data_IF_302046113570
#
_entry.id   IF_302046113570
#
_cell.length_a   1.000
_cell.length_b   1.000
_cell.length_c   1.000
_cell.angle_alpha   90.00
_cell.angle_beta   90.00
_cell.angle_gamma   90.00
#
_symmetry.space_group_name_H-M   'P 1'
#
loop_
_entity.id
_entity.type
_entity.pdbx_description
1 polymer ?
#
# COMPACT_ATOMS: atom_id res chain seq x y z
N UNK A 1 -44.79 2.67 3.03
CA UNK A 1 -44.81 2.95 1.35
C UNK A 1 -43.79 3.84 0.84
N UNK A 2 -43.25 2.46 -0.30
CA UNK A 2 -41.71 3.10 -1.12
C UNK A 2 -41.96 4.51 -1.50
N UNK A 3 -40.76 4.83 -1.40
CA UNK A 3 -40.76 6.55 -1.90
C UNK A 3 -40.51 6.24 -3.24
N UNK A 4 -41.39 6.87 -4.42
CA UNK A 4 -41.57 6.95 -5.47
C UNK A 4 -40.39 7.67 -6.41
N UNK A 5 -39.24 6.71 -6.89
CA UNK A 5 -38.12 7.86 -7.24
C UNK A 5 -38.25 8.39 -8.01
N UNK A 6 -38.36 9.85 -8.25
CA UNK A 6 -38.59 10.49 -9.33
C UNK A 6 -37.40 10.48 -10.15
N UNK A 7 -37.85 10.22 -11.11
CA UNK A 7 -36.50 10.02 -12.44
C UNK A 7 -36.01 11.33 -12.51
N UNK A 8 -34.53 11.14 -12.43
CA UNK A 8 -33.91 12.32 -12.80
C UNK A 8 -34.27 13.20 -14.57
N UNK A 9 -35.09 14.47 -14.04
CA UNK A 9 -35.68 15.38 -15.41
C UNK A 9 -35.13 16.44 -15.69
N UNK A 10 -34.36 16.96 -16.20
CA UNK A 10 -34.10 18.26 -16.91
C UNK A 10 -34.60 19.27 -16.29
N UNK A 11 -35.79 19.34 -15.96
CA UNK A 11 -36.66 20.51 -14.54
C UNK A 11 -36.13 20.49 -13.54
N UNK A 12 -36.15 18.99 -12.72
CA UNK A 12 -35.40 18.90 -11.57
C UNK A 12 -34.21 19.21 -11.32
N UNK A 13 -32.81 19.06 -12.02
CA UNK A 13 -31.73 19.67 -12.27
C UNK A 13 -31.93 21.57 -12.14
N UNK A 14 -32.66 21.90 -13.16
CA UNK A 14 -33.29 23.69 -13.27
C UNK A 14 -33.53 23.69 -11.85
N UNK A 15 -34.94 23.25 -11.37
CA UNK A 15 -35.29 23.72 -9.90
C UNK A 15 -33.68 23.44 -8.83
N UNK A 16 -33.51 22.45 -8.85
CA UNK A 16 -32.17 22.60 -8.00
C UNK A 16 -31.09 23.83 -7.97
N UNK A 17 -31.02 24.27 -9.22
CA UNK A 17 -30.09 25.12 -9.51
C UNK A 17 -30.43 26.77 -9.52
N UNK A 18 -32.17 26.46 -9.35
CA UNK A 18 -32.86 27.65 -9.38
C UNK A 18 -33.04 28.11 -7.74
N UNK A 19 -33.95 27.14 -6.92
CA UNK A 19 -33.55 27.21 -5.90
C UNK A 19 -32.40 27.94 -5.09
N UNK A 20 -31.34 27.17 -5.40
CA UNK A 20 -29.72 27.28 -4.88
C UNK A 20 -29.59 28.90 -5.07
N UNK A 21 -30.32 29.54 -6.23
CA UNK A 21 -29.75 31.02 -6.37
C UNK A 21 -30.94 32.11 -5.85
N UNK A 22 -31.93 31.67 -6.37
CA UNK A 22 -33.31 32.33 -5.78
C UNK A 22 -34.23 31.93 -4.57
N UNK A 23 -34.21 30.81 -3.89
CA UNK A 23 -34.97 29.89 -3.38
C UNK A 23 -34.87 29.50 -2.13
N UNK A 24 -33.38 29.35 -1.23
CA UNK A 24 -32.72 28.66 -0.25
C UNK A 24 -33.47 28.78 0.50
N UNK A 25 -34.79 29.50 0.73
CA UNK A 25 -35.44 29.65 2.25
C UNK A 25 -36.94 28.79 2.16
N UNK A 26 -37.08 28.58 0.39
CA UNK A 26 -38.31 28.13 0.14
C UNK A 26 -38.18 26.11 -0.13
N UNK A 27 -39.51 25.80 0.01
CA UNK A 27 -39.19 24.76 0.03
C UNK A 27 -39.27 24.04 -1.22
N UNK A 28 -38.65 22.66 -1.36
CA UNK A 28 -38.64 22.36 -2.92
C UNK A 28 -40.20 22.25 -3.60
N UNK A 29 -41.56 21.65 -2.74
CA UNK A 29 -42.61 21.95 -3.56
C UNK A 29 -43.15 23.14 -3.90
N UNK A 30 -42.83 23.89 -3.27
CA UNK A 30 -43.22 25.88 -3.63
C UNK A 30 -41.98 25.91 -4.62
N UNK A 31 -40.81 25.50 -4.60
CA UNK A 31 -39.76 25.75 -5.97
C UNK A 31 -39.91 25.27 -7.27
N UNK A 32 -40.78 24.19 -7.06
CA UNK A 32 -41.19 23.73 -8.26
C UNK A 32 -42.53 24.40 -8.55
N UNK A 33 -43.17 24.70 -8.15
CA UNK A 33 -44.51 25.34 -8.36
C UNK A 33 -44.13 27.04 -8.90
N UNK A 34 -43.16 27.65 -8.99
CA UNK A 34 -42.49 29.10 -9.45
C UNK A 34 -41.43 28.46 -10.44
N UNK A 35 -40.57 27.53 -10.63
CA UNK A 35 -39.69 27.20 -11.58
C UNK A 35 -40.31 26.67 -12.55
N UNK A 36 -41.95 26.24 -12.95
CA UNK A 36 -42.57 25.33 -13.42
C UNK A 36 -42.72 26.67 -14.93
N UNK A 37 -43.75 27.75 -14.11
CA UNK A 37 -43.81 28.99 -14.98
C UNK A 37 -42.71 29.32 -15.58
N UNK A 38 -41.64 29.39 -14.94
CA UNK A 38 -40.05 29.71 -15.63
C UNK A 38 -39.78 28.92 -16.88
N UNK A 39 -40.16 27.50 -16.37
CA UNK A 39 -39.23 26.85 -17.18
C UNK A 39 -40.46 26.58 -18.68
N UNK A 40 -41.95 27.02 -18.55
CA UNK A 40 -42.58 26.45 -19.34
C UNK A 40 -42.47 28.24 -20.76
N UNK A 41 -41.96 29.21 -19.92
CA UNK A 41 -41.11 30.26 -21.26
C UNK A 41 -39.85 30.14 -21.69
N UNK A 42 -39.25 28.86 -21.49
CA UNK A 42 -38.37 28.96 -21.15
C UNK A 42 -38.04 28.15 -23.02
N UNK A 43 -37.30 28.78 -23.93
CA UNK A 43 -36.91 28.19 -25.36
C UNK A 43 -36.47 26.28 -24.88
N UNK A 44 -36.61 25.91 -26.16
CA UNK A 44 -36.13 24.38 -25.83
C UNK A 44 -34.64 24.45 -25.97
N UNK A 45 -33.70 25.50 -26.92
CA UNK A 45 -32.52 25.19 -26.78
C UNK A 45 -31.87 25.65 -25.00
N UNK A 46 -32.34 26.43 -24.96
CA UNK A 46 -31.95 26.37 -23.19
C UNK A 46 -32.62 25.61 -22.19
N UNK A 47 -33.48 24.77 -22.38
CA UNK A 47 -33.46 23.13 -22.02
C UNK A 47 -32.34 22.16 -21.97
N UNK A 48 -31.95 22.47 -23.21
CA UNK A 48 -31.38 21.55 -24.16
C UNK A 48 -30.02 20.91 -22.61
N UNK A 49 -29.45 21.82 -22.33
CA UNK A 49 -28.24 21.34 -21.00
C UNK A 49 -28.72 20.88 -20.22
N UNK A 50 -29.87 21.51 -19.44
CA UNK A 50 -30.62 20.09 -18.12
C UNK A 50 -31.20 18.97 -18.55
N UNK A 51 -31.90 19.11 -19.93
CA UNK A 51 -31.81 17.29 -20.45
C UNK A 51 -30.59 16.24 -20.48
N UNK A 52 -29.30 16.87 -20.84
CA UNK A 52 -28.16 16.38 -20.65
C UNK A 52 -27.89 16.37 -19.50
N UNK A 53 -27.74 17.14 -18.65
CA UNK A 53 -27.15 17.05 -16.85
C UNK A 53 -28.24 15.71 -16.89
N UNK A 54 -29.64 15.42 -16.34
CA UNK A 54 -30.49 15.12 -16.56
C UNK A 54 -30.13 13.57 -16.37
N UNK A 55 -29.85 13.09 -18.17
CA UNK A 55 -29.33 12.05 -18.68
C UNK A 55 -28.09 11.59 -18.57
N UNK A 56 -27.36 12.47 -17.91
CA UNK A 56 -25.55 11.91 -17.37
C UNK A 56 -25.95 11.35 -15.91
N UNK A 57 -27.19 12.36 -14.87
CA UNK A 57 -26.95 11.72 -13.51
C UNK A 57 -28.22 10.68 -13.58
N UNK A 58 -28.82 10.49 -14.37
CA UNK A 58 -29.49 8.97 -14.77
C UNK A 58 -28.25 7.69 -14.81
N UNK A 59 -27.30 8.01 -15.81
CA UNK A 59 -26.36 7.01 -15.81
C UNK A 59 -25.31 6.69 -14.80
N UNK A 60 -25.38 7.75 -13.42
CA UNK A 60 -24.68 7.79 -12.64
C UNK A 60 -25.62 7.27 -11.60
N UNK A 61 -26.66 7.93 -11.31
CA UNK A 61 -27.43 6.96 -10.48
C UNK A 61 -27.80 5.04 -10.35
N UNK A 62 -27.42 4.77 -12.00
CA UNK A 62 -27.49 3.28 -12.21
C UNK A 62 -26.23 3.07 -12.07
N UNK A 63 -24.77 3.30 -12.22
CA UNK A 63 -23.81 3.31 -11.69
C UNK A 63 -23.73 3.00 -10.28
N UNK A 64 -24.22 3.84 -9.40
CA UNK A 64 -24.16 4.32 -8.40
C UNK A 64 -25.17 3.33 -7.23
N UNK A 65 -25.98 2.54 -8.07
CA UNK A 65 -27.13 2.10 -7.56
C UNK A 65 -26.10 0.63 -6.70
N UNK A 66 -26.24 0.59 -5.72
CA UNK A 66 -25.33 -0.44 -5.21
C UNK A 66 -25.62 -1.86 -4.90
N UNK A 67 -25.17 -2.65 -6.56
CA UNK A 67 -25.88 -3.92 -6.54
C UNK A 67 -25.64 -4.34 -5.04
N UNK A 68 -26.31 -5.23 -4.71
CA UNK A 68 -26.57 -5.64 -3.02
C UNK A 68 -26.05 -7.33 -3.65
N UNK A 69 -25.86 -7.83 -2.79
CA UNK A 69 -25.63 -9.39 -3.00
C UNK A 69 -26.82 -9.75 -2.26
N UNK A 70 -27.35 -11.28 -2.80
CA UNK A 70 -28.23 -11.80 -1.33
C UNK A 70 -28.40 -11.50 -0.33
N UNK A 71 -26.80 -11.22 0.13
CA UNK A 71 -27.12 -10.93 1.60
C UNK A 71 -26.75 -9.73 2.16
N UNK A 72 -27.74 -8.56 1.20
CA UNK A 72 -27.40 -7.08 1.60
C UNK A 72 -26.43 -6.61 1.74
N UNK A 73 -24.99 -7.15 1.00
CA UNK A 73 -23.57 -6.13 1.42
C UNK A 73 -23.33 -5.67 -0.22
N UNK A 74 -23.17 -4.72 -0.20
CA UNK A 74 -22.74 -3.57 -1.76
C UNK A 74 -21.52 -4.68 -2.04
N UNK A 75 -21.26 -5.06 -3.18
CA UNK A 75 -21.03 -5.53 -4.54
C UNK A 75 -19.37 -5.18 -4.08
N UNK A 76 -19.35 -3.64 -4.10
CA UNK A 76 -17.27 -3.70 -3.95
C UNK A 76 -17.28 -3.39 -2.63
N UNK A 77 -17.67 -4.19 -1.83
CA UNK A 77 -17.31 -4.17 -0.63
C UNK A 77 -16.38 -5.41 -0.69
N UNK A 78 -17.15 -6.85 -1.68
CA UNK A 78 -16.99 -7.67 -1.63
C UNK A 78 -15.54 -7.74 -2.33
N UNK A 79 -15.54 -6.92 -3.93
CA UNK A 79 -14.62 -7.07 -4.44
C UNK A 79 -13.37 -6.38 -3.95
N UNK A 80 -13.42 -5.43 -2.66
CA UNK A 80 -12.41 -4.94 -1.81
C UNK A 80 -11.65 -6.06 -1.34
N UNK A 81 -12.37 -5.91 -0.62
CA UNK A 81 -12.55 -7.40 0.61
C UNK A 81 -11.35 -8.91 -0.12
N UNK A 82 -11.92 -9.23 -1.58
CA UNK A 82 -11.43 -10.32 -2.26
C UNK A 82 -10.16 -10.19 -2.99
N UNK A 83 -9.87 -8.42 -3.29
CA UNK A 83 -8.47 -7.67 -3.66
C UNK A 83 -7.18 -7.66 -2.58
N UNK A 84 -7.94 -7.55 -1.41
CA UNK A 84 -7.10 -7.72 -0.44
C UNK A 84 -6.56 -8.80 0.19
N UNK A 85 -7.44 -9.91 0.44
CA UNK A 85 -6.77 -11.06 0.43
C UNK A 85 -5.80 -11.50 -0.59
N UNK A 86 -5.84 -11.37 -1.48
CA UNK A 86 -4.91 -11.57 -2.89
C UNK A 86 -3.45 -10.96 -2.73
N UNK A 87 -3.59 -9.51 -2.35
CA UNK A 87 -2.40 -8.63 -1.60
C UNK A 87 -2.00 -9.17 -0.63
N UNK A 88 -2.37 -9.87 0.58
CA UNK A 88 -2.12 -10.92 1.42
C UNK A 88 -0.88 -11.84 1.39
N UNK A 89 -2.08 -12.76 0.41
CA UNK A 89 -1.58 -13.98 -0.58
C UNK A 89 0.25 -13.71 -1.01
N UNK A 90 0.19 -13.08 -1.81
CA UNK A 90 1.48 -12.36 -2.50
C UNK A 90 2.30 -11.80 -1.17
N UNK A 91 1.80 -11.23 -0.36
CA UNK A 91 3.18 -11.01 0.76
C UNK A 91 3.61 -11.77 1.44
N UNK A 92 2.71 -12.55 2.06
CA UNK A 92 3.15 -13.71 2.51
C UNK A 92 3.66 -15.03 1.87
N UNK A 93 3.77 -14.98 0.51
CA UNK A 93 4.66 -15.70 -0.47
C UNK A 93 6.15 -15.19 -0.38
N UNK A 94 6.30 -13.75 -0.59
CA UNK A 94 7.11 -12.63 -0.90
C UNK A 94 8.11 -12.63 0.65
N UNK A 95 7.58 -12.55 1.81
CA UNK A 95 7.83 -12.84 3.17
C UNK A 95 8.58 -14.31 3.06
N UNK A 96 8.10 -15.18 2.83
CA UNK A 96 8.40 -16.68 3.26
C UNK A 96 9.32 -16.73 2.35
N UNK A 97 9.60 -16.62 0.86
CA UNK A 97 10.74 -16.41 -0.21
C UNK A 97 12.20 -15.58 0.32
N UNK A 98 11.85 -14.46 1.15
CA UNK A 98 12.63 -13.61 1.60
C UNK A 98 13.56 -14.50 2.64
N UNK A 99 12.68 -14.74 3.38
CA UNK A 99 13.24 -15.47 4.96
C UNK A 99 14.11 -16.67 4.49
N UNK A 100 13.53 -17.44 3.74
CA UNK A 100 14.35 -18.30 3.01
C UNK A 100 15.41 -18.21 2.19
N UNK A 101 15.94 -17.24 1.70
CA UNK A 101 17.25 -17.04 1.01
C UNK A 101 18.02 -16.18 1.51
N UNK A 102 17.22 -15.57 2.72
CA UNK A 102 17.92 -14.08 4.13
C UNK A 102 18.80 -15.81 5.11
N UNK A 103 18.48 -16.58 5.28
CA UNK A 103 18.40 -17.97 6.13
C UNK A 103 20.05 -18.65 5.41
N UNK A 104 19.65 -18.88 3.62
CA UNK A 104 20.77 -19.86 3.14
C UNK A 104 21.70 -18.98 3.34
N UNK A 105 21.65 -17.35 2.82
CA UNK A 105 22.98 -16.47 3.31
C UNK A 105 23.87 -16.70 4.35
N UNK A 106 23.13 -16.34 5.28
CA UNK A 106 23.56 -16.49 6.89
C UNK A 106 24.31 -17.95 7.02
N UNK A 107 23.75 -19.13 7.03
CA UNK A 107 24.28 -20.45 6.80
C UNK A 107 25.93 -20.27 5.91
N UNK A 108 25.58 -20.14 4.77
CA UNK A 108 26.63 -19.72 3.76
C UNK A 108 28.16 -18.92 4.75
N UNK A 109 27.76 -17.57 4.93
CA UNK A 109 28.68 -16.71 5.85
C UNK A 109 28.98 -17.83 7.03
N UNK A 110 28.19 -18.00 7.50
CA UNK A 110 29.21 -18.88 9.10
C UNK A 110 29.99 -20.15 8.89
N UNK A 111 29.08 -20.74 7.71
CA UNK A 111 30.23 -21.81 6.82
C UNK A 111 31.71 -21.39 6.62
N UNK A 112 31.61 -20.20 5.40
CA UNK A 112 32.69 -19.43 5.68
C UNK A 112 33.76 -19.21 6.23
N UNK A 113 33.15 -18.83 7.55
CA UNK A 113 33.93 -17.89 8.87
C UNK A 113 34.52 -19.20 9.60
N UNK A 114 34.17 -20.01 9.53
CA UNK A 114 34.45 -21.55 10.14
C UNK A 114 35.52 -22.16 9.68
N UNK A 115 35.64 -22.30 8.19
CA UNK A 115 36.79 -22.70 7.00
C UNK A 115 37.63 -21.56 7.38
N UNK A 116 37.74 -20.41 7.26
CA UNK A 116 38.74 -19.47 7.51
C UNK A 116 38.90 -19.87 8.41
N UNK A 117 38.86 -19.58 9.79
CA UNK A 117 39.17 -19.92 11.37
C UNK A 117 40.08 -21.09 11.05
N UNK A 118 39.72 -22.21 10.74
CA UNK A 118 40.49 -23.66 10.54
C UNK A 118 41.74 -23.77 9.95
N UNK A 119 41.17 -22.94 8.51
CA UNK A 119 42.23 -22.49 7.74
C UNK A 119 43.95 -21.88 8.49
N UNK A 120 43.34 -20.85 9.05
CA UNK A 120 44.23 -19.84 9.92
C UNK A 120 44.68 -20.55 11.26
N UNK A 121 43.59 -21.57 11.76
CA UNK A 121 44.61 -21.77 12.86
C UNK A 121 45.54 -23.14 12.36
N UNK A 122 45.30 -23.62 11.34
CA UNK A 122 46.34 -24.57 10.46
C UNK A 122 47.72 -24.33 10.16
N UNK A 123 47.44 -23.13 9.53
CA UNK A 123 49.01 -21.97 9.05
C UNK A 123 49.19 -21.77 10.09
N UNK A 124 49.01 -20.65 11.47
CA UNK A 124 49.52 -20.67 12.63
C UNK A 124 50.23 -22.31 13.44
N UNK A 125 49.17 -23.07 13.41
CA UNK A 125 50.19 -24.45 14.43
C UNK A 125 51.45 -24.94 12.48
N UNK A 126 51.38 -24.46 11.49
CA UNK A 126 52.77 -24.88 11.14
C UNK A 126 53.95 -23.84 10.89
N UNK A 127 53.72 -22.43 11.17
CA UNK A 127 54.14 -21.83 11.65
C UNK A 127 54.93 -21.78 13.02
N UNK A 128 54.54 -22.39 13.96
CA UNK A 128 55.10 -22.34 15.43
C UNK A 128 56.16 -24.06 14.83
N UNK A 129 55.68 -24.42 13.96
CA UNK A 129 56.76 -25.87 13.90
C UNK A 129 58.02 -25.60 13.22
N UNK A 130 57.83 -24.75 12.69
CA UNK A 130 59.31 -23.96 11.88
C UNK A 130 59.87 -22.86 12.58
N UNK A 131 59.22 -22.17 13.53
CA UNK A 131 59.55 -20.96 14.87
C UNK A 131 60.80 -21.49 15.69
N UNK A 132 61.20 -23.32 16.09
CA UNK A 132 61.45 -23.32 17.10
C UNK A 132 63.17 -23.01 17.19
N UNK A 133 63.77 -22.48 16.27
CA UNK A 133 65.19 -22.27 15.92
C UNK A 133 65.60 -20.46 16.03
N UNK A 134 65.04 -19.78 16.14
CA UNK A 134 65.60 -18.21 16.02
C UNK A 134 64.67 -17.48 17.68
N UNK A 135 64.96 -16.92 18.56
CA UNK A 135 64.07 -16.71 19.70
C UNK A 135 64.23 -14.86 19.87
N UNK A 136 64.77 -14.07 19.44
CA UNK A 136 64.67 -12.62 19.64
C UNK A 136 64.13 -11.78 18.44
N UNK A 137 63.09 -11.83 17.56
CA UNK A 137 62.28 -11.04 17.05
C UNK A 137 60.99 -11.11 17.16
N UNK A 138 60.35 -11.86 18.40
CA UNK A 138 58.63 -12.48 18.26
C UNK A 138 57.88 -11.66 19.02
N UNK A 139 58.11 -10.60 19.64
CA UNK A 139 57.49 -9.91 20.62
C UNK A 139 55.87 -8.97 19.63
N UNK A 140 56.38 -8.37 18.57
CA UNK A 140 55.82 -7.56 17.58
C UNK A 140 54.92 -7.68 17.06
N UNK A 141 55.02 -8.88 16.50
CA UNK A 141 54.00 -9.68 15.72
C UNK A 141 52.99 -10.51 16.39
N UNK A 142 53.05 -10.95 17.36
CA UNK A 142 51.81 -11.60 18.43
C UNK A 142 50.87 -10.52 18.83
N UNK A 143 51.51 -8.94 19.33
CA UNK A 143 50.09 -8.04 19.25
C UNK A 143 49.62 -7.27 18.41
N UNK A 144 50.02 -7.46 16.85
CA UNK A 144 49.38 -6.97 16.01
C UNK A 144 48.54 -7.70 15.38
N UNK A 145 48.56 -9.38 15.22
CA UNK A 145 47.07 -10.37 14.95
C UNK A 145 46.52 -10.21 15.77
N UNK A 146 46.63 -10.28 17.19
CA UNK A 146 45.72 -10.33 18.36
C UNK A 146 44.32 -8.83 18.05
N UNK A 147 45.16 -7.69 17.83
CA UNK A 147 44.58 -6.49 17.62
C UNK A 147 43.47 -6.55 16.43
N UNK A 148 44.07 -7.27 15.11
CA UNK A 148 43.04 -7.61 13.90
C UNK A 148 41.97 -8.96 14.37
N UNK A 149 42.65 -9.58 15.14
CA UNK A 149 41.60 -10.74 15.40
C UNK A 149 40.20 -10.11 16.45
N UNK A 150 40.74 -9.03 17.38
CA UNK A 150 39.68 -8.41 17.68
C UNK A 150 38.49 -7.47 16.93
N UNK A 151 38.97 -6.96 15.78
CA UNK A 151 38.32 -6.35 14.72
C UNK A 151 37.83 -7.25 13.64
N UNK A 152 37.58 -8.20 13.37
CA UNK A 152 37.08 -9.32 12.91
C UNK A 152 35.94 -10.10 13.77
N UNK A 153 36.53 -10.40 15.32
CA UNK A 153 35.88 -10.75 15.54
C UNK A 153 34.42 -10.06 16.36
N UNK A 154 34.24 -8.57 16.37
CA UNK A 154 33.23 -7.83 16.76
C UNK A 154 32.38 -7.26 15.83
N UNK A 155 31.77 -7.12 14.62
CA UNK A 155 31.19 -6.58 14.07
C UNK A 155 29.80 -5.97 14.90
N UNK A 156 30.50 -4.73 14.59
CA UNK A 156 29.61 -3.34 15.49
C UNK A 156 27.65 -4.10 15.40
N UNK A 157 27.16 -3.99 16.38
CA UNK A 157 26.01 -4.43 16.89
C UNK A 157 25.03 -3.14 16.64
N UNK A 158 25.17 -2.16 15.49
CA UNK A 158 24.65 -1.48 15.19
C UNK A 158 23.45 -1.58 14.18
N UNK A 159 23.54 -3.16 13.08
CA UNK A 159 22.49 -2.87 12.14
C UNK A 159 20.75 -3.89 12.72
N UNK A 160 20.76 -3.67 14.07
CA UNK A 160 19.53 -4.36 14.58
C UNK A 160 18.79 -3.73 14.66
N UNK A 161 18.35 -1.98 14.13
CA UNK A 161 17.38 -0.93 14.64
C UNK A 161 17.06 -0.76 13.63
N UNK A 162 16.27 -1.05 12.63
CA UNK A 162 15.38 -0.51 11.40
C UNK A 162 14.62 -1.51 10.98
N UNK A 163 13.24 -2.31 11.89
CA UNK A 163 12.30 -3.01 11.70
C UNK A 163 11.16 -2.48 12.44
N UNK A 164 10.45 -1.41 12.02
CA UNK A 164 9.52 -0.39 12.70
C UNK A 164 8.53 -0.14 12.14
#
# INVERSE_FOLDING_TARGET
>A
MAPNKSKPNGFMAFTMEWKDKHGKQLSLREATAETGKIWERMNMQKRAPYNEKAKENKIRIRSDGKKLTCVGTPISQVEKEKLELEQKEKQIKRTIEQTVKNSKIQLIKMTNFLGLRDAFCTLVASWRGVFLLNHDRLFEYFLFSRAWLTRLWYPSRNSIKQIN
#
